data_IF_413171407254
#
_entry.id   IF_413171407254
#
_cell.length_a   1.000
_cell.length_b   1.000
_cell.length_c   1.000
_cell.angle_alpha   90.00
_cell.angle_beta   90.00
_cell.angle_gamma   90.00
#
_symmetry.space_group_name_H-M   'P 1'
#
loop_
_entity.id
_entity.type
_entity.pdbx_description
1 polymer ?
#
# COMPACT_ATOMS: atom_id res chain seq x y z
N UNK A 1 11.34 -1.97 -12.73
CA UNK A 1 10.46 -2.44 -13.25
C UNK A 1 9.02 -1.72 -12.17
N UNK A 2 8.17 -1.29 -12.66
CA UNK A 2 7.14 -1.50 -11.41
C UNK A 2 5.67 -0.85 -12.19
N UNK A 3 4.80 -1.88 -12.41
CA UNK A 3 3.66 -1.95 -12.52
C UNK A 3 2.81 -2.89 -12.09
N UNK A 4 2.90 -3.45 -11.00
CA UNK A 4 1.69 -4.69 -10.15
C UNK A 4 0.90 -3.95 -9.54
N UNK A 5 0.17 -3.01 -11.08
CA UNK A 5 -1.10 -2.12 -10.75
C UNK A 5 -2.70 -2.98 -10.51
N UNK A 6 -2.69 -3.52 -9.75
CA UNK A 6 -3.91 -4.28 -9.61
C UNK A 6 -4.89 -3.20 -8.97
N UNK A 7 -6.24 -2.79 -9.89
CA UNK A 7 -6.58 -2.06 -9.42
C UNK A 7 -7.57 -2.53 -8.26
N UNK A 8 -8.61 -1.39 -8.02
CA UNK A 8 -8.83 -1.74 -6.63
C UNK A 8 -10.04 -2.42 -6.59
N UNK A 9 -10.69 -3.41 -6.03
CA UNK A 9 -11.80 -4.41 -6.36
C UNK A 9 -12.98 -3.86 -5.69
N UNK A 10 -13.30 -2.80 -5.31
CA UNK A 10 -13.73 -1.98 -4.66
C UNK A 10 -14.47 -1.04 -5.50
N UNK A 11 -13.60 -0.15 -5.92
CA UNK A 11 -13.93 1.19 -7.13
C UNK A 11 -13.06 1.08 -8.22
N UNK A 12 -12.35 0.10 -8.94
CA UNK A 12 -11.72 -0.07 -10.30
C UNK A 12 -10.53 1.32 -9.57
N UNK A 13 -10.34 2.38 -8.96
CA UNK A 13 -8.99 3.16 -8.96
C UNK A 13 -7.78 2.45 -8.46
N UNK A 14 -6.90 3.24 -9.12
CA UNK A 14 -5.21 3.10 -8.99
C UNK A 14 -4.86 2.98 -7.40
N UNK A 15 -4.10 1.55 -6.66
CA UNK A 15 -3.78 1.73 -5.58
C UNK A 15 -2.01 1.89 -5.83
N UNK A 16 -1.43 2.22 -4.12
CA UNK A 16 -0.60 2.09 -3.73
C UNK A 16 0.06 0.61 -3.63
N UNK A 17 1.31 0.43 -3.74
CA UNK A 17 2.03 -0.86 -2.67
C UNK A 17 1.78 -0.37 -1.35
N UNK A 18 1.75 -1.29 -0.40
CA UNK A 18 1.98 -1.09 0.79
C UNK A 18 2.80 -0.98 1.15
N UNK A 19 4.33 -0.17 1.80
CA UNK A 19 5.44 -0.19 2.19
C UNK A 19 5.35 -0.72 3.44
N UNK A 20 6.10 -1.73 3.74
CA UNK A 20 6.30 -2.47 4.80
C UNK A 20 7.24 -2.20 5.27
N UNK A 21 8.17 -2.17 6.87
CA UNK A 21 9.44 -2.36 7.14
C UNK A 21 9.49 -0.67 8.20
N UNK A 22 11.03 -0.90 8.00
CA UNK A 22 11.57 0.38 8.87
C UNK A 22 11.24 1.77 7.79
N UNK A 23 10.27 2.59 7.92
CA UNK A 23 10.51 3.53 7.14
C UNK A 23 11.32 5.01 7.89
N UNK A 24 11.63 5.44 6.92
CA UNK A 24 12.47 6.90 7.30
C UNK A 24 11.51 7.76 7.67
N UNK A 25 11.79 8.81 8.05
CA UNK A 25 10.39 9.98 8.28
C UNK A 25 9.98 10.40 6.85
N UNK A 26 10.70 10.75 5.86
CA UNK A 26 10.25 11.07 4.94
C UNK A 26 9.19 10.33 3.86
N UNK A 27 9.00 8.96 3.86
CA UNK A 27 7.93 7.87 3.76
C UNK A 27 7.14 8.87 4.79
N UNK A 28 7.49 8.81 5.51
CA UNK A 28 6.28 8.98 6.95
C UNK A 28 5.54 10.20 6.01
N UNK A 29 6.42 11.20 5.69
CA UNK A 29 5.56 12.87 5.30
C UNK A 29 5.47 12.59 3.95
N UNK A 30 5.31 11.58 3.17
CA UNK A 30 4.74 10.98 1.86
C UNK A 30 3.66 10.67 2.40
N UNK A 31 2.94 9.65 2.96
CA UNK A 31 2.04 9.01 3.40
C UNK A 31 0.95 9.92 4.13
N UNK A 32 1.20 10.82 5.04
CA UNK A 32 0.74 12.14 5.49
C UNK A 32 0.26 13.01 4.26
N UNK A 33 0.82 13.18 3.04
CA UNK A 33 0.49 13.29 2.01
C UNK A 33 -0.30 12.77 0.78
N UNK A 34 -0.68 11.52 1.11
CA UNK A 34 -1.56 10.15 -0.06
C UNK A 34 -0.83 10.19 -1.17
N UNK A 35 0.50 9.95 -1.08
CA UNK A 35 1.23 9.67 -2.28
C UNK A 35 1.97 8.50 -2.12
N UNK A 36 2.28 7.78 -0.64
CA UNK A 36 2.65 6.53 -0.47
C UNK A 36 2.01 5.81 0.70
N UNK A 37 1.38 4.51 0.49
CA UNK A 37 0.77 4.16 1.53
C UNK A 37 1.54 2.67 2.25
N UNK A 38 2.30 3.42 3.87
CA UNK A 38 2.85 2.55 4.60
C UNK A 38 1.59 1.51 5.48
N UNK A 39 2.75 0.39 5.63
CA UNK A 39 1.85 -0.63 6.19
C UNK A 39 2.54 -0.47 7.77
N UNK A 40 2.58 -2.23 8.23
CA UNK A 40 3.43 -2.14 9.65
C UNK A 40 4.52 -2.23 9.10
N UNK A 41 5.48 -2.25 10.87
CA UNK A 41 6.90 -2.88 10.40
C UNK A 41 7.22 -4.09 10.24
N UNK A 42 5.82 -5.06 10.67
CA UNK A 42 5.95 -6.30 10.45
C UNK A 42 5.12 -6.93 9.26
N UNK A 43 4.92 -7.84 8.65
CA UNK A 43 4.39 -8.32 7.39
C UNK A 43 4.09 -9.60 7.59
N UNK A 44 2.89 -9.90 7.61
CA UNK A 44 2.14 -11.31 7.89
C UNK A 44 1.74 -11.81 6.69
N UNK A 45 1.59 -13.10 6.33
CA UNK A 45 1.02 -13.63 4.82
C UNK A 45 -0.76 -13.13 4.88
N UNK A 46 -1.50 -12.25 5.99
CA UNK A 46 -2.54 -11.72 6.15
C UNK A 46 -2.55 -9.93 5.77
N UNK A 47 -1.15 -9.43 5.53
CA UNK A 47 -0.73 -8.35 5.15
C UNK A 47 -1.25 -7.92 3.97
N UNK A 48 -2.23 -6.78 3.79
CA UNK A 48 -2.61 -6.42 2.66
C UNK A 48 -1.45 -5.54 2.26
N UNK A 49 -1.24 -5.82 0.55
CA UNK A 49 0.04 -5.29 -0.44
C UNK A 49 -0.48 -4.28 -1.40
N UNK A 50 -1.68 -3.64 -1.13
CA UNK A 50 -2.23 -2.84 -1.83
C UNK A 50 -3.05 -1.95 -1.05
N UNK A 51 -3.01 -0.41 -1.33
CA UNK A 51 -3.87 0.12 -0.59
C UNK A 51 -4.45 1.47 -1.65
N UNK A 52 -5.90 1.07 -2.04
CA UNK A 52 -6.70 2.18 -2.89
C UNK A 52 -6.39 3.82 -2.30
N UNK A 53 -6.21 4.46 -3.58
CA UNK A 53 -6.19 5.75 -3.17
C UNK A 53 -7.17 6.64 -2.88
N UNK A 54 -8.53 6.04 -3.62
CA UNK A 54 -9.51 6.93 -3.65
C UNK A 54 -10.57 6.20 -2.57
N UNK A 55 -10.67 4.85 -2.22
CA UNK A 55 -11.44 4.25 -1.43
C UNK A 55 -10.59 4.44 -0.04
N UNK A 56 -9.09 4.00 -0.01
CA UNK A 56 -8.73 3.43 1.02
C UNK A 56 -8.78 2.36 1.48
N UNK A 57 -9.41 1.32 1.12
CA UNK A 57 -9.13 -0.21 0.96
C UNK A 57 -7.90 -0.81 0.81
N UNK A 58 -7.88 -1.92 1.80
CA UNK A 58 -6.31 -2.88 1.42
C UNK A 58 -6.74 -4.02 0.99
N UNK A 59 -5.59 -4.18 -0.17
CA UNK A 59 -6.01 -5.89 -0.92
C UNK A 59 -4.75 -6.10 -1.26
N UNK A 60 -5.29 -7.68 -1.30
CA UNK A 60 -3.91 -8.75 -1.87
C UNK A 60 -3.17 -9.31 -0.63
N UNK A 61 -1.73 -9.83 -0.97
CA UNK A 61 -1.21 -10.37 0.25
C UNK A 61 0.36 -9.79 -0.15
N UNK A 62 1.43 -9.24 0.84
CA UNK A 62 2.77 -8.53 0.76
C UNK A 62 3.61 -9.85 0.84
N UNK A 63 3.05 -10.82 1.37
CA UNK A 63 4.03 -12.35 1.24
C UNK A 63 3.07 -13.39 0.80
N UNK A 64 3.72 -13.76 -0.88
CA UNK A 64 3.37 -15.35 -1.22
C UNK A 64 4.07 -16.28 -1.13
#
# INVERSE_FOLDING_TARGET
MPAASSPCPDCGSAAHEIQYGFHSSELIELEVLGEVALGGCCVDGRSPKWQCRECGVRYGKALD
#
